data_IF_125043807772
#
_entry.id   IF_125043807772
#
_cell.length_a   1.000
_cell.length_b   1.000
_cell.length_c   1.000
_cell.angle_alpha   90.00
_cell.angle_beta   90.00
_cell.angle_gamma   90.00
#
_symmetry.space_group_name_H-M   'P 1'
#
loop_
_entity.id
_entity.type
_entity.pdbx_description
1 polymer ?
#
# COMPACT_ATOMS: atom_id res chain seq x y z
N UNK A 1 13.50 -34.70 1.40
CA UNK A 1 13.53 -33.78 0.63
C UNK A 1 14.94 -33.84 0.46
N UNK A 2 14.83 -33.23 -1.01
CA UNK A 2 16.17 -33.16 -1.60
C UNK A 2 16.73 -32.02 -1.50
N UNK A 3 17.86 -31.83 -0.83
CA UNK A 3 18.30 -30.42 -0.58
C UNK A 3 19.55 -29.99 -2.12
N UNK A 4 19.46 -29.18 -2.44
CA UNK A 4 20.29 -28.96 -3.73
C UNK A 4 22.02 -28.27 -3.21
N UNK A 5 22.37 -29.31 -2.55
CA UNK A 5 23.73 -29.10 -1.96
C UNK A 5 25.16 -28.57 -3.17
N UNK A 6 24.67 -29.22 -4.19
CA UNK A 6 25.68 -28.38 -5.09
C UNK A 6 24.89 -28.18 -6.91
N UNK A 7 24.24 -27.29 -6.36
CA UNK A 7 23.25 -26.57 -7.91
C UNK A 7 23.31 -25.18 -7.23
N UNK A 8 23.32 -24.45 -8.36
CA UNK A 8 23.40 -23.16 -8.64
C UNK A 8 22.67 -22.66 -9.87
N UNK A 9 21.64 -21.62 -9.46
CA UNK A 9 20.91 -21.20 -11.13
C UNK A 9 22.20 -20.33 -11.75
N UNK A 10 22.57 -20.10 -12.79
CA UNK A 10 23.22 -19.44 -13.44
C UNK A 10 22.49 -17.43 -13.66
N UNK A 11 23.00 -16.74 -12.85
CA UNK A 11 22.60 -15.51 -12.67
C UNK A 11 23.03 -14.35 -13.94
N UNK A 12 22.05 -13.49 -13.91
CA UNK A 12 22.66 -12.88 -15.09
C UNK A 12 22.53 -11.37 -14.62
N UNK A 13 23.59 -10.45 -14.92
CA UNK A 13 24.04 -9.41 -14.91
C UNK A 13 24.00 -8.61 -15.63
N UNK A 14 23.42 -8.01 -16.57
CA UNK A 14 22.85 -7.47 -17.87
C UNK A 14 21.71 -6.72 -17.76
N UNK A 15 22.57 -5.07 -17.08
CA UNK A 15 22.23 -4.07 -16.93
C UNK A 15 21.32 -3.85 -18.00
N UNK A 16 20.73 -3.55 -19.21
CA UNK A 16 19.98 -3.44 -20.24
C UNK A 16 18.92 -4.11 -20.25
N UNK A 17 18.93 -5.45 -20.19
CA UNK A 17 18.12 -6.58 -19.78
C UNK A 17 17.43 -6.59 -18.22
N UNK A 18 17.97 -6.01 -17.73
CA UNK A 18 17.33 -5.90 -16.30
C UNK A 18 16.66 -4.52 -15.76
N UNK A 19 16.77 -3.58 -16.79
CA UNK A 19 16.58 -1.72 -17.17
C UNK A 19 15.31 -2.62 -17.95
N UNK A 20 15.32 -2.81 -18.86
CA UNK A 20 13.96 -3.57 -19.89
C UNK A 20 12.94 -3.93 -18.89
N UNK A 21 13.31 -4.85 -17.92
CA UNK A 21 12.80 -5.80 -17.20
C UNK A 21 12.10 -4.97 -16.17
N UNK A 22 12.98 -4.18 -15.18
CA UNK A 22 12.10 -3.10 -14.76
C UNK A 22 10.81 -2.17 -15.05
N UNK A 23 11.55 -1.41 -15.93
CA UNK A 23 10.94 -0.77 -16.69
C UNK A 23 9.20 -1.56 -17.80
N UNK A 24 9.48 -2.57 -18.13
CA UNK A 24 7.94 -3.57 -18.26
C UNK A 24 7.66 -3.81 -17.17
N UNK A 25 7.75 -3.88 -15.66
CA UNK A 25 6.95 -4.69 -14.83
C UNK A 25 6.59 -3.31 -13.90
N UNK A 26 7.34 -2.48 -13.86
CA UNK A 26 6.95 -1.18 -13.01
C UNK A 26 6.73 0.07 -14.00
N UNK A 27 5.90 1.10 -14.24
CA UNK A 27 5.80 1.96 -13.87
C UNK A 27 6.35 3.24 -12.96
N UNK A 28 6.73 3.98 -13.82
CA UNK A 28 7.62 5.41 -12.86
C UNK A 28 9.01 5.07 -11.81
N UNK A 29 8.81 5.11 -10.71
CA UNK A 29 9.76 4.34 -9.36
C UNK A 29 11.73 5.05 -9.81
N UNK A 30 11.85 5.80 -10.60
CA UNK A 30 12.97 5.92 -10.94
C UNK A 30 14.44 5.89 -10.02
N UNK A 31 14.12 6.48 -8.94
CA UNK A 31 14.74 6.42 -7.59
C UNK A 31 15.56 4.96 -6.77
N UNK A 32 14.01 4.19 -7.52
CA UNK A 32 14.15 2.58 -6.93
C UNK A 32 15.07 1.78 -7.63
N UNK A 33 14.42 2.34 -8.95
CA UNK A 33 15.22 1.30 -10.25
C UNK A 33 16.72 1.51 -10.43
N UNK A 34 17.08 2.91 -10.16
CA UNK A 34 17.87 3.43 -10.41
C UNK A 34 19.28 2.70 -9.26
N UNK A 35 18.67 2.85 -7.95
CA UNK A 35 19.10 1.94 -6.61
C UNK A 35 19.29 0.41 -6.93
N UNK A 36 18.24 -0.35 -7.86
CA UNK A 36 18.53 -1.60 -8.31
C UNK A 36 19.22 -1.91 -9.12
N UNK A 37 19.13 -0.75 -10.27
CA UNK A 37 20.66 -0.84 -11.25
C UNK A 37 22.08 -0.95 -10.82
N UNK A 38 22.27 0.26 -9.54
CA UNK A 38 23.84 0.43 -8.82
C UNK A 38 23.66 -1.05 -7.92
N UNK A 39 22.84 -1.84 -7.79
CA UNK A 39 22.98 -3.36 -7.09
C UNK A 39 23.46 -3.80 -7.74
N UNK A 40 22.86 -4.42 -9.11
CA UNK A 40 23.36 -5.49 -9.70
C UNK A 40 24.65 -4.69 -10.79
N UNK A 41 24.82 -3.39 -11.02
CA UNK A 41 26.11 -3.08 -11.18
C UNK A 41 27.01 -3.73 -10.04
N UNK A 42 27.31 -3.55 -8.91
CA UNK A 42 28.30 -3.53 -8.36
C UNK A 42 28.22 -5.12 -7.86
N UNK A 43 27.10 -6.10 -8.33
CA UNK A 43 27.14 -7.09 -7.85
C UNK A 43 28.38 -8.00 -9.45
N UNK A 44 27.99 -7.42 -10.42
CA UNK A 44 28.98 -7.36 -11.46
C UNK A 44 29.94 -7.44 -11.46
N UNK A 45 30.54 -6.56 -10.91
CA UNK A 45 31.77 -5.69 -10.48
C UNK A 45 32.44 -7.23 -9.43
N UNK A 46 31.42 -7.40 -8.60
CA UNK A 46 32.25 -8.23 -7.37
C UNK A 46 32.00 -10.19 -8.45
N UNK A 47 31.52 -10.31 -9.13
CA UNK A 47 30.99 -11.36 -9.94
C UNK A 47 30.22 -12.48 -8.65
N UNK A 48 29.58 -11.74 -7.97
CA UNK A 48 28.62 -12.78 -6.45
C UNK A 48 28.01 -11.29 -5.76
N UNK A 49 26.35 -11.79 -5.53
CA UNK A 49 25.80 -11.20 -5.00
C UNK A 49 25.81 -11.44 -3.15
N UNK A 50 27.12 -12.38 -2.78
CA UNK A 50 27.13 -12.58 -1.82
C UNK A 50 27.26 -11.16 -1.03
N UNK A 51 26.72 -11.52 0.56
CA UNK A 51 26.59 -10.67 1.73
C UNK A 51 25.96 -9.03 2.25
N UNK A 52 25.27 -9.04 0.65
CA UNK A 52 24.24 -7.94 0.74
C UNK A 52 22.20 -8.25 0.99
N UNK A 53 22.13 -7.62 1.14
CA UNK A 53 20.43 -7.78 1.97
C UNK A 53 19.85 -6.56 0.82
N UNK A 54 18.76 -6.64 0.38
CA UNK A 54 17.74 -5.13 -0.38
C UNK A 54 16.66 -5.16 0.80
N UNK A 55 16.58 -4.17 1.10
CA UNK A 55 15.27 -3.81 2.20
C UNK A 55 14.53 -3.11 1.51
N UNK A 56 12.88 -3.03 0.44
CA UNK A 56 12.51 -2.28 0.09
C UNK A 56 11.37 -1.53 0.73
N UNK A 57 11.54 -0.86 1.89
CA UNK A 57 10.28 -0.19 2.94
C UNK A 57 9.37 0.40 1.75
N UNK A 58 7.75 -0.17 1.87
CA UNK A 58 6.87 0.37 1.08
C UNK A 58 5.61 -0.01 1.55
N UNK A 59 4.55 0.31 0.64
CA UNK A 59 2.87 -0.20 0.72
C UNK A 59 2.85 -1.57 0.42
N UNK A 60 2.41 -2.77 0.87
CA UNK A 60 2.00 -3.72 0.11
C UNK A 60 1.25 -3.49 -1.34
N UNK A 61 2.03 -4.72 -2.17
CA UNK A 61 1.65 -4.67 -3.59
C UNK A 61 2.07 -4.23 -4.07
N UNK A 62 3.07 -3.33 -4.42
CA UNK A 62 4.04 -2.25 -5.10
C UNK A 62 4.81 -3.30 -6.20
N UNK A 63 5.30 -4.76 -5.55
CA UNK A 63 5.78 -5.88 -6.44
C UNK A 63 7.15 -5.75 -6.71
N UNK A 64 8.18 -4.90 -6.17
CA UNK A 64 9.23 -4.68 -6.47
C UNK A 64 10.27 -5.86 -5.96
N UNK A 65 9.96 -6.73 -5.05
CA UNK A 65 11.02 -7.71 -4.75
C UNK A 65 10.60 -9.45 -6.34
N UNK A 66 9.93 -9.16 -6.42
CA UNK A 66 9.06 -9.80 -7.75
C UNK A 66 10.11 -9.73 -9.13
N UNK A 67 9.80 -8.67 -9.04
CA UNK A 67 10.43 -7.81 -10.41
C UNK A 67 12.41 -7.56 -10.60
N UNK A 68 12.73 -7.28 -9.09
CA UNK A 68 14.33 -8.06 -8.75
C UNK A 68 14.41 -9.19 -9.65
N UNK A 69 13.79 -10.33 -8.92
CA UNK A 69 13.87 -11.67 -9.16
C UNK A 69 13.80 -12.33 -10.67
N UNK A 70 12.69 -10.98 -11.35
CA UNK A 70 12.69 -11.50 -12.35
C UNK A 70 13.91 -10.93 -13.36
N UNK A 71 14.31 -9.72 -12.92
CA UNK A 71 15.64 -9.19 -13.68
C UNK A 71 16.87 -10.03 -13.46
N UNK A 72 17.27 -10.32 -12.41
CA UNK A 72 18.15 -11.62 -11.64
C UNK A 72 18.11 -12.54 -12.68
N UNK A 73 17.37 -13.21 -13.51
CA UNK A 73 16.87 -14.71 -14.14
C UNK A 73 16.74 -15.61 -12.88
N UNK A 74 15.71 -15.25 -11.52
CA UNK A 74 16.13 -16.34 -10.69
C UNK A 74 14.53 -16.05 -10.49
N UNK A 75 13.44 -16.09 -11.74
CA UNK A 75 11.90 -16.72 -11.61
C UNK A 75 12.13 -17.98 -12.49
N UNK A 76 11.64 -18.87 -12.04
CA UNK A 76 11.88 -20.21 -12.73
C UNK A 76 10.97 -20.16 -14.24
N UNK A 77 10.89 -20.61 -14.88
CA UNK A 77 10.29 -20.72 -16.45
C UNK A 77 8.91 -21.20 -16.23
N UNK A 78 8.02 -20.04 -16.58
CA UNK A 78 6.48 -20.94 -16.46
C UNK A 78 6.24 -22.33 -17.50
N UNK A 79 6.38 -23.28 -17.28
CA UNK A 79 5.94 -24.27 -18.50
C UNK A 79 5.99 -25.56 -18.04
N UNK A 80 5.99 -25.61 -16.37
CA UNK A 80 5.11 -27.17 -15.80
C UNK A 80 4.92 -26.22 -14.05
N UNK A 81 3.87 -26.27 -13.89
CA UNK A 81 3.10 -26.07 -12.48
C UNK A 81 2.87 -27.06 -11.18
N UNK A 82 3.49 -28.15 -11.87
CA UNK A 82 4.56 -28.80 -10.43
C UNK A 82 5.38 -28.94 -10.05
N UNK A 83 6.25 -28.25 -10.53
CA UNK A 83 8.02 -27.60 -9.97
C UNK A 83 8.16 -26.68 -9.93
N UNK A 84 7.04 -25.73 -9.08
CA UNK A 84 6.59 -24.67 -8.40
C UNK A 84 7.15 -24.81 -6.91
N UNK A 85 7.29 -25.80 -6.30
CA UNK A 85 8.23 -25.94 -5.20
C UNK A 85 9.73 -25.83 -4.88
N UNK A 86 10.32 -26.54 -5.90
CA UNK A 86 11.90 -26.79 -5.49
C UNK A 86 13.09 -25.88 -5.90
N UNK A 87 12.99 -25.19 -7.13
CA UNK A 87 13.69 -24.27 -7.35
C UNK A 87 13.55 -23.12 -7.77
N UNK A 88 14.24 -21.57 -7.64
CA UNK A 88 13.66 -20.43 -8.34
C UNK A 88 12.77 -19.32 -7.37
N UNK A 89 13.30 -18.78 -6.33
CA UNK A 89 12.17 -17.84 -6.17
C UNK A 89 11.40 -17.94 -4.99
N UNK A 90 12.03 -18.62 -3.63
CA UNK A 90 10.63 -18.55 -2.61
C UNK A 90 10.65 -17.29 -2.22
N UNK A 91 9.32 -16.72 -1.84
CA UNK A 91 8.38 -15.69 -0.61
C UNK A 91 8.00 -16.44 0.15
N UNK A 92 8.36 -15.83 0.96
CA UNK A 92 7.86 -16.24 2.61
C UNK A 92 7.46 -15.00 3.70
N UNK A 93 6.17 -15.15 3.93
CA UNK A 93 5.43 -14.08 4.66
C UNK A 93 6.34 -14.32 6.35
N UNK A 94 6.81 -13.19 7.09
CA UNK A 94 7.25 -13.10 8.66
C UNK A 94 6.61 -11.95 9.04
N UNK A 95 5.04 -11.54 8.46
CA UNK A 95 4.23 -10.96 8.97
C UNK A 95 3.60 -11.99 10.26
N UNK A 96 3.06 -11.29 11.75
CA UNK A 96 2.34 -11.82 11.94
C UNK A 96 3.05 -13.45 12.86
N UNK A 97 4.48 -13.78 12.69
CA UNK A 97 5.02 -14.77 13.07
C UNK A 97 5.64 -13.95 14.59
N UNK A 98 5.75 -14.95 15.74
CA UNK A 98 6.13 -15.09 16.69
C UNK A 98 6.69 -16.14 17.88
N UNK A 99 7.61 -16.88 16.81
CA UNK A 99 8.10 -17.93 16.76
C UNK A 99 9.55 -18.39 16.23
N UNK A 100 9.87 -18.79 16.45
CA UNK A 100 11.47 -19.01 16.12
C UNK A 100 11.60 -20.38 15.25
N UNK A 101 10.93 -21.25 15.69
CA UNK A 101 10.97 -22.95 14.84
C UNK A 101 9.91 -22.46 13.35
N UNK A 102 9.55 -21.29 13.52
CA UNK A 102 9.07 -20.86 12.20
C UNK A 102 9.62 -20.89 11.47
N UNK A 103 10.99 -20.16 11.42
CA UNK A 103 12.43 -20.22 11.09
C UNK A 103 13.29 -21.34 10.76
N UNK A 104 13.44 -21.97 11.95
CA UNK A 104 14.85 -23.16 12.02
C UNK A 104 14.26 -24.16 12.38
N UNK A 105 12.55 -24.56 12.34
CA UNK A 105 12.37 -26.00 12.97
C UNK A 105 12.16 -26.30 14.04
N UNK A 106 11.92 -27.39 14.13
CA UNK A 106 11.73 -28.68 15.39
C UNK A 106 12.97 -29.32 15.69
N UNK A 107 13.49 -30.00 16.40
CA UNK A 107 14.43 -30.94 16.62
C UNK A 107 13.43 -31.96 16.01
N UNK A 108 14.12 -33.49 15.06
CA UNK A 108 13.77 -34.66 14.79
C UNK A 108 13.12 -35.51 16.60
N UNK A 109 13.51 -34.90 17.11
CA UNK A 109 13.32 -35.93 18.66
C UNK A 109 11.81 -35.38 19.42
N UNK A 110 10.89 -33.97 18.43
CA UNK A 110 9.53 -33.36 18.52
C UNK A 110 8.63 -34.46 18.01
N UNK A 111 7.84 -34.66 18.93
CA UNK A 111 6.44 -34.97 18.41
C UNK A 111 5.57 -34.09 17.66
N UNK A 112 5.82 -34.47 16.42
CA UNK A 112 5.12 -33.28 14.84
C UNK A 112 6.67 -32.80 14.08
N UNK A 113 7.53 -33.22 14.52
CA UNK A 113 8.99 -32.36 14.08
C UNK A 113 8.55 -32.00 12.45
N UNK A 114 8.64 -30.57 12.30
CA UNK A 114 8.70 -30.28 11.20
C UNK A 114 9.85 -29.54 10.76
N UNK A 115 10.65 -29.30 9.82
CA UNK A 115 11.82 -27.97 9.58
C UNK A 115 11.09 -26.60 9.06
N UNK A 116 11.60 -25.76 9.70
CA UNK A 116 11.01 -24.02 9.66
C UNK A 116 10.81 -24.07 8.90
N UNK A 117 10.12 -22.51 8.45
CA UNK A 117 9.37 -21.57 7.52
C UNK A 117 10.45 -21.48 6.11
N UNK A 118 11.55 -21.84 6.26
CA UNK A 118 12.59 -22.12 5.23
C UNK A 118 12.36 -23.42 4.46
N UNK A 119 11.21 -23.74 5.20
CA UNK A 119 10.69 -25.30 4.83
C UNK A 119 9.03 -25.40 5.26
N UNK A 120 9.10 -25.48 6.62
CA UNK A 120 7.52 -25.84 6.88
C UNK A 120 6.60 -25.46 8.72
N UNK A 121 7.83 -24.89 9.27
CA UNK A 121 7.03 -24.88 10.44
C UNK A 121 6.04 -25.66 12.03
N UNK A 122 6.05 -25.32 13.11
CA UNK A 122 5.10 -24.91 13.82
C UNK A 122 5.44 -24.58 15.08
N UNK A 123 5.90 -23.99 16.31
CA UNK A 123 6.02 -23.72 18.00
C UNK A 123 7.68 -23.25 18.51
N UNK A 124 7.47 -22.83 19.74
CA UNK A 124 7.36 -21.25 20.36
C UNK A 124 9.15 -20.40 20.40
N UNK A 125 9.43 -19.48 20.14
CA UNK A 125 10.53 -18.56 20.65
C UNK A 125 10.42 -17.21 19.81
N UNK A 126 11.28 -15.92 19.76
CA UNK A 126 11.52 -14.97 19.58
C UNK A 126 12.02 -14.83 17.97
N UNK A 127 10.99 -14.62 16.52
CA UNK A 127 11.63 -14.55 15.26
C UNK A 127 12.59 -14.03 14.99
N UNK A 128 13.01 -12.61 15.47
CA UNK A 128 13.71 -11.65 15.02
C UNK A 128 15.42 -12.10 15.52
N UNK A 129 15.99 -12.88 16.45
CA UNK A 129 17.03 -13.44 16.60
C UNK A 129 17.52 -14.48 15.16
N UNK A 130 16.63 -15.64 15.14
CA UNK A 130 16.81 -16.29 13.63
C UNK A 130 16.65 -15.61 12.49
N UNK A 131 15.69 -14.41 12.60
CA UNK A 131 16.32 -13.43 11.17
C UNK A 131 17.84 -12.55 11.30
N UNK A 132 17.84 -12.36 12.38
CA UNK A 132 19.45 -12.16 12.42
C UNK A 132 20.46 -12.89 11.92
N UNK A 133 20.33 -14.12 12.68
CA UNK A 133 21.48 -15.03 11.87
C UNK A 133 21.51 -15.60 10.43
N UNK A 134 20.30 -15.51 10.03
CA UNK A 134 20.05 -16.03 9.06
C UNK A 134 20.77 -14.52 7.82
N UNK A 135 20.09 -13.81 8.36
CA UNK A 135 20.70 -11.97 7.62
C UNK A 135 22.17 -11.96 7.20
N UNK A 136 22.64 -11.96 8.99
CA UNK A 136 24.47 -11.48 8.86
C UNK A 136 25.29 -12.61 8.00
N UNK A 137 26.12 -11.53 7.24
CA UNK A 137 27.10 -12.12 6.29
C UNK A 137 28.39 -13.08 6.99
N UNK A 138 28.07 -12.93 8.46
CA UNK A 138 29.01 -13.47 9.25
C UNK A 138 28.90 -14.96 9.58
N UNK A 139 27.50 -15.36 9.96
CA UNK A 139 26.80 -16.54 10.10
C UNK A 139 25.90 -17.28 9.14
N UNK A 140 25.41 -16.24 8.18
CA UNK A 140 24.80 -17.25 7.73
C UNK A 140 25.13 -18.16 6.44
N UNK A 141 26.68 -18.45 6.51
CA UNK A 141 27.44 -19.35 5.89
C UNK A 141 27.50 -20.96 6.73
N UNK A 142 26.98 -20.80 8.54
CA UNK A 142 26.75 -22.15 8.91
C UNK A 142 25.54 -21.91 9.80
N UNK A 143 24.43 -21.56 8.83
CA UNK A 143 22.64 -21.46 9.44
C UNK A 143 22.73 -23.06 9.55
N UNK A 144 22.47 -23.29 11.04
CA UNK A 144 21.69 -24.80 11.71
C UNK A 144 20.13 -24.14 12.02
N UNK A 145 19.60 -24.96 11.27
CA UNK A 145 18.31 -25.66 10.86
C UNK A 145 18.22 -26.63 12.29
N UNK A 146 17.70 -26.46 13.42
CA UNK A 146 17.58 -27.74 13.98
C UNK A 146 16.70 -29.28 13.64
N UNK A 147 15.80 -29.01 12.66
CA UNK A 147 15.73 -30.22 11.91
C UNK A 147 16.32 -30.75 11.40
N UNK A 148 17.37 -30.32 10.40
CA UNK A 148 18.32 -31.15 9.68
C UNK A 148 19.44 -31.24 10.20
N UNK A 149 20.25 -30.22 11.51
CA UNK A 149 21.43 -30.76 12.46
C UNK A 149 22.83 -30.58 12.05
N UNK A 150 22.34 -29.89 10.24
CA UNK A 150 24.00 -29.71 9.76
C UNK A 150 23.71 -28.65 8.97
N UNK A 151 25.05 -27.56 8.93
CA UNK A 151 24.94 -26.30 8.84
C UNK A 151 24.91 -26.07 7.22
N UNK A 152 24.10 -24.96 6.79
CA UNK A 152 24.11 -24.52 5.49
C UNK A 152 24.53 -23.56 5.15
N UNK A 153 25.10 -23.42 4.04
CA UNK A 153 25.78 -22.11 3.42
C UNK A 153 24.81 -21.47 2.70
N UNK A 154 24.07 -20.59 3.73
CA UNK A 154 23.40 -19.12 2.71
C UNK A 154 23.96 -18.21 2.44
N UNK A 155 25.26 -17.69 2.65
CA UNK A 155 26.07 -16.48 1.52
C UNK A 155 25.78 -16.45 0.73
N UNK A 156 25.12 -17.12 -0.51
CA UNK A 156 24.72 -17.01 -1.93
C UNK A 156 23.09 -16.74 -2.17
N UNK A 157 22.98 -16.56 -1.04
CA UNK A 157 21.15 -16.74 -1.12
C UNK A 157 21.23 -14.61 -1.01
N UNK A 158 19.96 -14.05 -2.19
CA UNK A 158 19.89 -13.14 -2.24
C UNK A 158 18.83 -12.82 -1.22
N UNK A 159 18.62 -11.90 0.07
CA UNK A 159 17.87 -11.80 0.99
C UNK A 159 16.94 -10.82 0.41
N UNK A 160 15.62 -10.90 0.10
CA UNK A 160 15.15 -9.11 -0.29
C UNK A 160 14.51 -9.37 0.60
N UNK A 161 13.53 -7.79 1.46
CA UNK A 161 13.08 -7.71 2.43
C UNK A 161 11.75 -6.62 1.94
N UNK A 162 10.85 -6.91 2.35
CA UNK A 162 9.83 -6.09 2.39
C UNK A 162 9.10 -5.19 3.59
N UNK A 163 8.93 -4.27 3.86
CA UNK A 163 8.55 -3.43 5.52
C UNK A 163 7.49 -2.67 5.12
N UNK A 164 6.55 -2.08 6.01
CA UNK A 164 5.61 -0.98 5.91
C UNK A 164 6.46 0.33 6.67
N UNK A 165 7.13 0.12 7.55
CA UNK A 165 7.37 1.09 8.43
C UNK A 165 8.63 1.41 9.30
N UNK A 166 9.62 1.21 8.27
CA UNK A 166 11.37 2.19 7.79
C UNK A 166 11.88 2.80 7.45
N UNK A 167 11.13 4.13 6.88
CA UNK A 167 11.21 5.21 5.80
C UNK A 167 11.21 4.54 4.43
N UNK A 168 10.08 5.64 3.65
CA UNK A 168 8.80 5.02 3.24
C UNK A 168 9.01 5.36 1.65
N UNK A 169 9.01 3.95 0.45
CA UNK A 169 8.98 4.45 -0.87
C UNK A 169 7.64 5.42 -0.87
N UNK A 170 7.85 6.28 -2.16
CA UNK A 170 6.82 6.88 -2.41
C UNK A 170 5.61 5.59 -3.37
N UNK A 171 4.25 5.69 -2.97
CA UNK A 171 3.70 5.61 -4.06
C UNK A 171 3.07 5.81 -4.79
N UNK A 172 2.30 5.00 -5.54
CA UNK A 172 2.13 5.90 -6.86
C UNK A 172 1.20 6.72 -7.64
N UNK A 173 1.25 8.06 -8.10
CA UNK A 173 0.66 8.89 -8.26
C UNK A 173 -0.93 8.29 -9.46
N UNK A 174 -1.68 9.29 -9.11
CA UNK A 174 -2.67 8.80 -9.99
C UNK A 174 -2.78 8.05 -11.64
N UNK A 175 -1.99 8.81 -12.38
CA UNK A 175 -1.66 8.94 -13.76
C UNK A 175 -0.75 7.75 -14.00
N UNK A 176 0.79 7.02 -12.91
CA UNK A 176 0.83 5.71 -12.85
C UNK A 176 0.07 5.33 -12.39
N UNK A 177 -0.76 4.72 -11.81
CA UNK A 177 -1.61 4.08 -11.31
C UNK A 177 -2.93 3.66 -13.16
N UNK A 178 -3.07 4.43 -13.56
CA UNK A 178 -3.10 4.16 -14.87
C UNK A 178 -2.57 3.71 -15.71
N UNK A 179 -1.66 4.22 -15.56
CA UNK A 179 -0.38 3.72 -16.78
C UNK A 179 -0.17 2.38 -15.96
N UNK A 180 -0.01 1.50 -14.91
CA UNK A 180 0.18 0.09 -14.48
C UNK A 180 -1.05 -0.72 -14.87
N UNK A 181 -2.35 0.23 -14.50
CA UNK A 181 -3.48 -0.69 -14.22
C UNK A 181 -3.03 -0.99 -16.08
N UNK A 182 -3.26 -0.45 -16.99
CA UNK A 182 -3.19 -0.64 -18.49
C UNK A 182 -2.23 -1.56 -19.40
N UNK A 183 -1.31 -1.39 -18.81
CA UNK A 183 -0.19 -2.22 -19.23
C UNK A 183 -0.06 -3.70 -18.42
N UNK A 184 -0.02 -3.88 -17.06
CA UNK A 184 0.20 -4.73 -16.40
C UNK A 184 -1.08 -5.28 -15.46
N UNK A 185 -1.97 -4.49 -14.95
CA UNK A 185 -3.42 -5.19 -13.99
C UNK A 185 -4.16 -5.83 -14.95
N UNK A 186 -4.54 -5.14 -15.97
CA UNK A 186 -5.57 -5.83 -16.85
C UNK A 186 -5.49 -6.98 -17.83
N UNK A 187 -4.00 -6.74 -18.23
CA UNK A 187 -3.21 -8.30 -19.19
C UNK A 187 -3.67 -9.72 -17.72
N UNK A 188 -3.09 -9.33 -16.54
CA UNK A 188 -2.98 -10.53 -15.48
C UNK A 188 -4.42 -10.50 -15.28
N UNK A 189 -5.22 -10.07 -14.97
CA UNK A 189 -6.50 -10.18 -14.50
C UNK A 189 -7.96 -10.84 -15.25
N UNK A 190 -7.08 -10.55 -16.69
CA UNK A 190 -8.17 -11.09 -17.73
C UNK A 190 -7.39 -12.35 -18.52
N UNK A 191 -6.25 -12.76 -17.73
CA UNK A 191 -5.50 -14.03 -17.43
C UNK A 191 -5.99 -14.79 -16.79
N UNK A 192 -6.11 -14.50 -15.55
CA UNK A 192 -7.01 -15.52 -14.41
C UNK A 192 -8.42 -15.82 -14.54
N UNK A 193 -9.29 -14.75 -15.10
CA UNK A 193 -10.57 -14.39 -15.67
C UNK A 193 -11.00 -15.63 -16.59
N UNK A 194 -9.71 -15.71 -17.70
CA UNK A 194 -10.02 -16.84 -18.89
C UNK A 194 -10.77 -16.31 -19.96
N UNK A 195 -10.45 -14.80 -19.90
CA UNK A 195 -11.01 -13.58 -21.11
C UNK A 195 -10.64 -13.59 -21.99
N UNK A 196 -10.47 -13.63 -23.41
CA UNK A 196 -9.71 -13.26 -24.67
C UNK A 196 -9.75 -11.83 -24.62
N UNK A 197 -8.65 -11.96 -25.85
CA UNK A 197 -8.43 -9.90 -25.95
C UNK A 197 -9.81 -9.72 -27.11
N UNK A 198 -10.60 -8.94 -26.58
CA UNK A 198 -11.27 -8.21 -26.97
C UNK A 198 -12.85 -8.47 -26.30
N UNK A 199 -13.18 -9.38 -25.61
CA UNK A 199 -14.41 -9.58 -24.77
C UNK A 199 -15.09 -8.71 -24.14
N UNK A 200 -13.81 -7.91 -23.31
CA UNK A 200 -14.16 -6.76 -22.36
C UNK A 200 -13.07 -5.60 -22.37
N UNK A 201 -13.52 -4.18 -22.48
CA UNK A 201 -12.94 -3.04 -23.01
C UNK A 201 -13.69 -2.09 -21.91
N UNK A 202 -12.55 -1.81 -21.13
CA UNK A 202 -12.34 -1.20 -20.05
C UNK A 202 -12.11 0.26 -20.38
N UNK A 203 -12.72 1.62 -20.28
CA UNK A 203 -12.33 3.00 -20.81
C UNK A 203 -11.65 3.41 -19.82
N UNK A 204 -10.77 4.21 -20.02
CA UNK A 204 -9.67 5.16 -19.96
C UNK A 204 -10.57 5.83 -18.36
N UNK A 205 -11.84 6.72 -19.08
CA UNK A 205 -12.67 7.62 -18.11
C UNK A 205 -13.38 6.45 -17.09
N UNK A 206 -13.83 4.96 -17.04
CA UNK A 206 -14.08 4.14 -15.83
C UNK A 206 -12.96 3.72 -14.96
N UNK A 207 -11.91 3.69 -15.33
CA UNK A 207 -10.58 3.21 -15.35
C UNK A 207 -10.02 4.54 -14.22
N UNK A 208 -9.96 5.82 -14.63
CA UNK A 208 -9.80 7.09 -13.79
C UNK A 208 -10.82 7.22 -12.68
N UNK A 209 -12.22 7.02 -12.83
CA UNK A 209 -13.15 7.03 -12.04
C UNK A 209 -13.45 5.90 -10.90
N UNK A 210 -12.51 4.58 -11.15
CA UNK A 210 -12.66 3.41 -10.17
C UNK A 210 -11.70 3.93 -9.23
N UNK A 211 -10.25 4.66 -10.18
CA UNK A 211 -9.29 5.22 -8.93
C UNK A 211 -9.43 6.02 -7.79
N UNK A 212 -10.05 7.47 -8.52
CA UNK A 212 -10.67 8.16 -7.77
C UNK A 212 -11.47 7.57 -7.14
N UNK A 213 -12.66 7.11 -7.07
CA UNK A 213 -13.57 6.87 -6.18
C UNK A 213 -14.01 5.44 -5.48
N UNK A 214 -13.14 4.42 -5.70
CA UNK A 214 -13.17 3.19 -5.24
C UNK A 214 -11.74 2.96 -4.70
N UNK A 215 -10.50 3.75 -4.71
CA UNK A 215 -9.37 3.36 -4.58
C UNK A 215 -8.41 4.28 -3.51
N UNK A 216 -9.00 4.49 -2.53
CA UNK A 216 -8.01 5.61 -1.76
C UNK A 216 -6.70 4.64 -1.33
N UNK A 217 -5.65 4.43 -1.80
CA UNK A 217 -4.71 3.41 -1.18
C UNK A 217 -2.83 4.34 -1.92
N UNK A 218 -2.21 4.07 -1.58
CA UNK A 218 -0.86 4.92 -2.32
C UNK A 218 -0.28 3.32 -3.27
N UNK A 219 -0.74 2.35 -3.06
CA UNK A 219 -0.40 1.13 -3.88
C UNK A 219 -1.78 0.82 -4.91
N UNK A 220 -1.70 0.05 -5.50
CA UNK A 220 -2.45 -1.05 -6.83
C UNK A 220 -3.21 -2.11 -6.08
N UNK A 221 -3.74 -2.22 -5.17
CA UNK A 221 -3.80 -3.70 -4.46
C UNK A 221 -5.18 -3.92 -4.62
N UNK A 222 -6.40 -2.75 -4.09
CA UNK A 222 -7.74 -2.75 -3.94
C UNK A 222 -8.10 -2.20 -5.95
N UNK A 223 -7.07 -1.12 -6.42
CA UNK A 223 -7.37 -1.24 -7.64
C UNK A 223 -7.15 -2.92 -8.62
N UNK A 224 -6.38 -3.74 -8.32
CA UNK A 224 -5.98 -5.03 -8.80
C UNK A 224 -7.59 -5.85 -8.10
N UNK A 225 -7.82 -5.73 -7.37
CA UNK A 225 -9.26 -6.44 -6.56
C UNK A 225 -10.65 -5.93 -7.63
N UNK A 226 -10.35 -4.69 -7.72
CA UNK A 226 -11.71 -4.42 -8.46
C UNK A 226 -11.64 -4.55 -9.69
N UNK A 227 -10.59 -4.55 -10.59
CA UNK A 227 -10.29 -5.06 -11.44
C UNK A 227 -10.83 -6.23 -12.13
N UNK A 228 -10.14 -6.99 -11.21
CA UNK A 228 -10.22 -8.58 -11.40
C UNK A 228 -12.43 -8.60 -11.21
N UNK A 229 -12.60 -7.60 -10.02
CA UNK A 229 -14.23 -7.86 -9.81
C UNK A 229 -14.78 -7.48 -11.02
N UNK A 230 -14.25 -6.73 -11.97
CA UNK A 230 -15.16 -6.20 -13.19
C UNK A 230 -15.24 -7.00 -14.10
N UNK A 231 -13.78 -7.73 -13.98
CA UNK A 231 -13.53 -8.82 -15.04
C UNK A 231 -14.16 -10.39 -15.00
N UNK A 232 -14.89 -10.69 -13.41
CA UNK A 232 -14.97 -12.00 -13.52
C UNK A 232 -16.75 -11.72 -13.90
N UNK A 233 -17.30 -10.28 -13.15
CA UNK A 233 -18.62 -10.09 -13.55
C UNK A 233 -19.07 -9.79 -15.27
N UNK A 234 -18.04 -9.51 -15.61
CA UNK A 234 -18.17 -9.14 -17.10
C UNK A 234 -17.86 -10.67 -18.05
N UNK A 235 -17.42 -11.57 -17.35
CA UNK A 235 -17.10 -12.98 -18.00
C UNK A 235 -18.67 -13.73 -17.45
N UNK A 236 -19.51 -13.39 -16.26
CA UNK A 236 -20.53 -14.29 -16.38
C UNK A 236 -21.14 -13.53 -16.84
N UNK A 237 -21.53 -12.22 -17.24
CA UNK A 237 -22.49 -11.69 -18.26
C UNK A 237 -22.18 -11.69 -19.57
N UNK A 238 -21.21 -12.13 -20.68
CA UNK A 238 -20.69 -13.01 -21.97
C UNK A 238 -21.44 -14.45 -21.48
N UNK A 239 -21.07 -15.08 -20.85
CA UNK A 239 -21.44 -16.83 -20.60
C UNK A 239 -23.24 -16.68 -20.42
N UNK A 240 -23.80 -15.70 -19.40
CA UNK A 240 -25.37 -15.13 -19.46
C UNK A 240 -26.01 -15.09 -21.07
N UNK A 241 -24.98 -14.19 -21.61
CA UNK A 241 -25.60 -13.89 -22.93
C UNK A 241 -25.23 -14.75 -24.37
N UNK A 242 -24.61 -15.85 -23.96
CA UNK A 242 -24.28 -17.18 -24.99
C UNK A 242 -25.23 -17.98 -24.39
N UNK A 243 -25.66 -18.56 -23.60
CA UNK A 243 -27.14 -19.09 -22.90
C UNK A 243 -28.60 -18.80 -23.58
N UNK A 244 -28.41 -17.69 -23.41
CA UNK A 244 -29.96 -17.57 -23.92
C UNK A 244 -29.80 -17.39 -24.99
N UNK A 245 -28.91 -17.30 -25.74
CA UNK A 245 -29.29 -17.33 -27.35
C UNK A 245 -29.47 -18.74 -28.09
N UNK A 246 -28.58 -19.38 -27.03
CA UNK A 246 -28.52 -21.36 -27.98
C UNK A 246 -29.97 -21.77 -27.20
N UNK A 247 -30.77 -21.29 -26.29
CA UNK A 247 -31.64 -21.79 -25.70
C UNK A 247 -32.84 -21.35 -26.90
N UNK A 248 -32.70 -20.12 -27.45
CA UNK A 248 -33.55 -19.27 -28.63
C UNK A 248 -33.41 -19.95 -29.44
N UNK A 249 -32.23 -20.87 -29.83
CA UNK A 249 -31.62 -21.51 -31.17
C UNK A 249 -32.32 -22.68 -31.12
N UNK A 250 -32.48 -23.96 -30.30
CA UNK A 250 -32.57 -24.49 -30.35
C UNK A 250 -34.31 -24.64 -30.03
N UNK A 251 -35.18 -23.72 -29.39
CA UNK A 251 -36.70 -23.06 -30.02
C UNK A 251 -36.70 -23.12 -30.95
N UNK A 252 -36.40 -22.73 -32.57
CA UNK A 252 -36.76 -22.38 -33.84
C UNK A 252 -36.18 -23.51 -34.46
N UNK A 253 -35.08 -24.32 -34.04
CA UNK A 253 -34.75 -25.58 -34.89
C UNK A 253 -35.51 -27.06 -35.11
N UNK A 254 -36.35 -26.93 -34.34
CA UNK A 254 -37.18 -28.46 -34.34
C UNK A 254 -38.45 -28.63 -35.58
N UNK A 255 -37.95 -28.07 -36.44
CA UNK A 255 -38.13 -28.69 -38.06
C UNK A 255 -37.05 -29.04 -39.54
N UNK A 256 -36.39 -30.08 -38.66
CA UNK A 256 -35.90 -30.89 -39.96
C UNK A 256 -34.47 -31.61 -39.49
N UNK A 257 -34.72 -32.72 -39.68
CA UNK A 257 -33.66 -33.58 -39.38
C UNK A 257 -33.32 -34.00 -40.74
N UNK A 258 -32.65 -34.74 -41.29
CA UNK A 258 -31.23 -35.96 -40.77
C UNK A 258 -30.43 -35.79 -41.68
N UNK A 259 -29.07 -36.63 -41.72
CA UNK A 259 -28.38 -37.18 -42.15
C UNK A 259 -26.56 -36.32 -41.99
N UNK A 260 -25.71 -36.55 -41.55
CA UNK A 260 -24.02 -36.66 -41.66
C UNK A 260 -23.07 -35.66 -42.25
N UNK A 261 -22.14 -34.81 -41.55
CA UNK A 261 -20.92 -35.65 -41.57
C UNK A 261 -19.94 -34.91 -40.17
N UNK A 262 -18.75 -35.14 -40.27
CA UNK A 262 -18.40 -34.64 -39.29
C UNK A 262 -17.26 -33.57 -39.81
N UNK A 263 -17.31 -32.45 -39.47
CA UNK A 263 -16.46 -31.34 -39.96
C UNK A 263 -16.24 -30.36 -38.64
N UNK A 264 -15.11 -29.40 -38.83
CA UNK A 264 -14.41 -28.92 -37.45
C UNK A 264 -15.84 -27.62 -36.66
N UNK A 265 -16.38 -27.67 -35.76
CA UNK A 265 -16.98 -26.47 -35.56
C UNK A 265 -16.16 -25.12 -35.26
N UNK A 266 -16.47 -24.21 -36.33
CA UNK A 266 -16.45 -23.14 -36.67
C UNK A 266 -16.37 -21.93 -35.27
N UNK A 267 -15.26 -21.21 -34.91
CA UNK A 267 -15.03 -20.85 -33.65
C UNK A 267 -16.49 -20.09 -33.72
N UNK A 268 -17.57 -19.93 -32.75
CA UNK A 268 -18.48 -19.17 -32.07
C UNK A 268 -18.39 -17.23 -32.80
N UNK A 269 -19.18 -17.13 -33.25
CA UNK A 269 -19.81 -15.76 -33.89
C UNK A 269 -19.15 -14.68 -32.62
N UNK A 270 -18.75 -13.40 -32.46
CA UNK A 270 -18.24 -12.88 -32.20
C UNK A 270 -18.67 -12.10 -30.93
N UNK A 271 -19.24 -12.22 -29.89
CA UNK A 271 -20.10 -11.75 -28.77
C UNK A 271 -19.83 -10.26 -28.83
N UNK A 272 -20.74 -9.52 -28.95
CA UNK A 272 -20.13 -8.03 -29.06
C UNK A 272 -19.59 -7.30 -27.57
N UNK A 273 -18.23 -6.98 -27.12
CA UNK A 273 -17.81 -6.54 -26.32
C UNK A 273 -18.01 -5.79 -25.13
N UNK A 274 -18.51 -6.53 -24.04
CA UNK A 274 -18.72 -5.89 -22.73
C UNK A 274 -17.82 -4.20 -22.52
N UNK A 275 -18.18 -3.27 -23.11
CA UNK A 275 -17.85 -1.70 -22.68
C UNK A 275 -17.99 -1.14 -20.99
N UNK A 276 -16.96 -1.29 -20.43
CA UNK A 276 -16.95 -1.03 -18.90
C UNK A 276 -16.84 0.89 -19.40
N UNK A 277 -18.14 1.20 -18.86
CA UNK A 277 -18.14 2.98 -19.06
C UNK A 277 -17.93 3.69 -17.30
N UNK A 278 -17.89 4.60 -17.48
CA UNK A 278 -17.98 5.30 -15.78
C UNK A 278 -19.29 5.50 -15.36
N UNK A 279 -20.70 5.26 -16.41
CA UNK A 279 -21.92 5.34 -15.75
C UNK A 279 -21.85 3.63 -15.60
N UNK A 280 -21.61 3.12 -16.39
CA UNK A 280 -21.89 1.30 -16.43
C UNK A 280 -21.08 0.86 -14.57
N UNK A 281 -19.91 1.68 -14.82
CA UNK A 281 -19.15 0.88 -13.41
C UNK A 281 -20.17 0.61 -12.25
N UNK A 282 -21.31 0.60 -11.94
CA UNK A 282 -21.46 0.70 -10.60
C UNK A 282 -22.02 -0.81 -10.69
N UNK A 283 -22.93 -0.81 -11.57
CA UNK A 283 -23.61 -2.40 -12.11
C UNK A 283 -22.28 -3.67 -11.80
N UNK A 284 -20.94 -3.22 -11.99
CA UNK A 284 -19.95 -4.40 -11.88
C UNK A 284 -19.53 -4.31 -9.88
N UNK A 285 -18.93 -2.85 -9.81
CA UNK A 285 -18.10 -2.71 -8.70
C UNK A 285 -18.99 -2.80 -7.52
N UNK A 286 -20.50 -1.76 -7.51
CA UNK A 286 -21.24 -1.52 -6.53
C UNK A 286 -21.16 0.18 -6.32
N UNK A 287 -21.84 0.23 -5.64
CA UNK A 287 -21.84 1.63 -5.34
C UNK A 287 -20.14 2.59 -4.60
N UNK A 288 -20.26 3.80 -5.14
CA UNK A 288 -18.98 4.07 -4.81
C UNK A 288 -18.03 4.37 -3.50
N UNK A 289 -17.15 3.95 -3.04
CA UNK A 289 -17.08 3.94 -1.58
C UNK A 289 -16.67 5.09 -0.79
N UNK A 290 -16.01 6.12 -1.85
CA UNK A 290 -15.62 7.66 -1.17
C UNK A 290 -16.70 8.27 -2.33
N UNK A 291 -17.06 9.48 -1.56
CA UNK A 291 -18.07 10.50 -2.07
C UNK A 291 -17.45 11.64 -2.15
N UNK A 292 -16.74 12.10 -1.56
CA UNK A 292 -15.96 13.89 -1.46
C UNK A 292 -14.34 13.02 -0.84
N UNK A 293 -13.67 14.19 -1.84
CA UNK A 293 -12.12 14.43 -1.27
C UNK A 293 -11.95 15.22 -0.38
N UNK A 294 -13.22 15.42 0.65
CA UNK A 294 -13.20 16.34 1.16
C UNK A 294 -14.70 16.40 2.10
N UNK A 295 -14.09 16.73 3.52
CA UNK A 295 -15.09 16.97 4.48
C UNK A 295 -15.75 18.10 4.17
N UNK A 296 -15.36 18.79 4.25
CA UNK A 296 -15.66 20.66 3.53
C UNK A 296 -15.85 21.03 2.33
N UNK A 297 -16.55 21.40 1.31
CA UNK A 297 -16.46 21.72 0.07
C UNK A 297 -15.69 23.28 0.29
N UNK A 298 -16.09 24.00 1.26
CA UNK A 298 -15.73 25.17 1.87
C UNK A 298 -15.45 25.42 2.83
N UNK A 299 -14.30 25.67 3.69
CA UNK A 299 -13.95 25.17 5.34
C UNK A 299 -14.56 26.90 5.79
N UNK A 300 -15.03 26.51 6.84
CA UNK A 300 -15.72 27.73 7.78
C UNK A 300 -14.29 28.04 8.72
N UNK A 301 -14.74 29.34 9.13
CA UNK A 301 -13.96 29.90 10.63
C UNK A 301 -13.80 28.75 11.41
N UNK A 302 -12.63 28.68 11.72
CA UNK A 302 -12.05 27.47 12.91
C UNK A 302 -11.72 26.17 12.00
N UNK A 303 -12.09 26.05 11.11
CA UNK A 303 -11.45 24.52 10.39
C UNK A 303 -9.97 24.76 9.41
N UNK A 304 -9.11 23.98 9.65
CA UNK A 304 -8.06 23.98 8.42
C UNK A 304 -7.89 22.30 8.07
N UNK A 305 -7.26 22.20 6.84
CA UNK A 305 -7.00 20.79 6.28
C UNK A 305 -5.23 21.23 6.36
N UNK A 306 -5.49 20.13 7.36
CA UNK A 306 -3.60 19.74 7.69
C UNK A 306 -3.43 18.71 6.77
N UNK A 307 -2.26 18.19 6.51
CA UNK A 307 -1.35 17.03 6.09
C UNK A 307 -1.10 16.26 7.20
N UNK A 308 -1.50 14.73 7.69
CA UNK A 308 -0.71 14.07 8.79
C UNK A 308 -0.22 12.64 7.32
N UNK A 309 0.67 11.93 8.23
CA UNK A 309 0.92 10.67 7.51
C UNK A 309 0.92 9.34 8.38
N UNK A 310 0.33 8.51 7.91
CA UNK A 310 0.27 7.26 8.70
C UNK A 310 0.74 6.07 7.67
N UNK A 311 0.64 5.05 8.41
CA UNK A 311 1.17 3.65 7.52
C UNK A 311 0.66 3.43 6.50
N UNK A 312 -0.47 3.87 6.01
CA UNK A 312 -1.41 3.61 4.64
C UNK A 312 -0.66 4.96 3.88
N UNK A 313 -0.06 5.20 4.48
CA UNK A 313 0.45 7.11 3.51
C UNK A 313 -0.02 8.39 3.77
N UNK A 314 0.25 9.32 3.25
CA UNK A 314 0.10 10.60 3.43
C UNK A 314 -1.50 10.46 3.24
N UNK A 315 -2.06 11.17 4.07
CA UNK A 315 -3.91 11.98 3.82
C UNK A 315 -4.17 13.29 4.74
N UNK A 316 -5.81 13.42 4.26
CA UNK A 316 -5.78 14.66 4.55
C UNK A 316 -6.58 14.65 5.61
N UNK A 317 -6.18 15.73 6.77
CA UNK A 317 -7.04 15.31 8.33
C UNK A 317 -7.92 16.93 8.11
N UNK A 318 -8.81 17.00 8.62
CA UNK A 318 -9.42 18.76 8.76
C UNK A 318 -9.10 18.48 11.03
N UNK A 319 -8.65 19.72 11.36
CA UNK A 319 -8.91 20.24 12.20
C UNK A 319 -9.53 21.28 12.85
N UNK A 320 -10.34 21.01 13.45
CA UNK A 320 -11.82 21.61 13.82
C UNK A 320 -11.43 22.72 15.35
N UNK A 321 -12.04 23.55 15.15
CA UNK A 321 -11.97 24.19 16.47
C UNK A 321 -12.77 24.86 16.55
N UNK A 322 -13.38 24.71 17.76
CA UNK A 322 -15.01 25.32 18.53
C UNK A 322 -14.83 26.25 19.76
N UNK A 323 -15.76 27.06 19.90
CA UNK A 323 -15.90 27.76 21.29
C UNK A 323 -17.04 27.53 21.85
N UNK A 324 -17.18 26.58 23.21
CA UNK A 324 -18.34 26.44 24.23
C UNK A 324 -18.49 28.15 25.05
N UNK A 325 -19.61 28.24 25.17
CA UNK A 325 -20.26 28.78 26.26
C UNK A 325 -20.45 28.17 28.11
N UNK A 326 -18.54 27.66 28.43
CA UNK A 326 -18.58 26.89 29.57
C UNK A 326 -18.28 28.25 30.28
N UNK A 327 -18.51 27.93 31.47
CA UNK A 327 -18.81 28.73 33.04
C UNK A 327 -17.43 28.71 33.37
N UNK A 328 -16.71 29.03 33.11
CA UNK A 328 -15.00 28.55 34.25
C UNK A 328 -14.76 29.96 35.28
N UNK A 329 -15.95 29.67 36.06
CA UNK A 329 -15.89 30.10 36.96
C UNK A 329 -14.32 29.39 38.02
N UNK A 330 -13.17 30.15 38.29
CA UNK A 330 -12.66 29.93 38.90
C UNK A 330 -12.72 30.64 40.38
N UNK A 331 -11.87 29.76 40.93
CA UNK A 331 -12.52 30.17 42.86
C UNK A 331 -12.17 31.32 42.82
N UNK A 332 -10.78 32.26 42.62
CA UNK A 332 -10.04 33.91 42.59
C UNK A 332 -11.28 34.82 41.86
N UNK A 333 -12.20 34.41 40.78
CA UNK A 333 -13.08 35.31 40.20
C UNK A 333 -11.71 35.86 38.86
N UNK A 334 -10.93 34.98 38.71
CA UNK A 334 -10.12 35.12 37.07
C UNK A 334 -10.86 33.92 36.35
N UNK A 335 -11.65 34.88 34.94
CA UNK A 335 -11.88 34.04 33.55
C UNK A 335 -11.23 33.48 32.73
N UNK A 336 -10.26 32.67 33.39
CA UNK A 336 -9.57 31.79 32.31
C UNK A 336 -10.25 30.99 31.55
N UNK A 337 -9.97 30.89 30.54
CA UNK A 337 -10.79 30.32 29.15
C UNK A 337 -9.79 28.63 29.32
N UNK A 338 -9.86 27.55 29.68
CA UNK A 338 -9.41 26.36 29.63
C UNK A 338 -9.22 25.65 27.83
N UNK A 339 -8.74 25.22 27.49
CA UNK A 339 -9.23 24.19 26.54
C UNK A 339 -8.88 22.35 26.15
N UNK A 340 -10.16 22.48 26.03
CA UNK A 340 -10.33 21.04 26.09
C UNK A 340 -10.00 19.99 24.41
N UNK A 341 -9.54 19.30 24.29
CA UNK A 341 -9.12 18.22 23.20
C UNK A 341 -9.35 16.76 22.76
N UNK A 342 -9.78 16.82 21.56
CA UNK A 342 -10.25 15.73 21.03
C UNK A 342 -10.15 14.47 20.28
N UNK A 343 -10.35 13.72 19.81
CA UNK A 343 -9.67 12.39 18.53
C UNK A 343 -8.24 11.43 18.91
N UNK A 344 -8.55 11.08 20.22
CA UNK A 344 -7.37 10.48 20.38
C UNK A 344 -5.73 11.07 20.00
N UNK A 345 -5.51 11.93 21.12
CA UNK A 345 -4.53 12.60 20.05
C UNK A 345 -3.96 11.65 21.63
N UNK A 346 -2.11 11.45 21.12
CA UNK A 346 -1.04 11.12 21.73
C UNK A 346 -0.56 12.19 22.37
N UNK A 347 0.69 11.87 23.46
CA UNK A 347 1.58 12.77 24.48
C UNK A 347 2.22 13.80 23.87
N UNK A 348 2.81 13.45 22.42
CA UNK A 348 3.32 14.75 22.05
C UNK A 348 2.46 15.46 21.13
N UNK A 349 1.59 14.89 20.78
CA UNK A 349 0.41 15.87 20.12
C UNK A 349 -0.18 16.35 20.43
N UNK A 350 -0.43 16.44 22.28
CA UNK A 350 -1.50 17.32 23.50
C UNK A 350 -0.18 18.58 23.62
N UNK A 351 1.22 18.02 23.60
CA UNK A 351 2.26 18.89 24.04
C UNK A 351 2.12 19.83 22.89
N UNK A 352 2.62 19.18 21.74
CA UNK A 352 1.89 20.48 20.78
C UNK A 352 0.63 21.16 20.21
N UNK A 353 -0.39 20.65 20.88
CA UNK A 353 -1.59 21.33 20.86
C UNK A 353 -1.67 22.63 21.74
N UNK A 354 -0.65 22.36 23.07
CA UNK A 354 -0.19 23.51 24.08
C UNK A 354 0.59 24.59 23.87
N UNK A 355 1.62 24.22 23.09
CA UNK A 355 2.02 24.73 22.23
C UNK A 355 1.69 25.70 21.34
N UNK A 356 0.72 25.55 20.31
CA UNK A 356 0.19 26.34 19.40
C UNK A 356 -0.89 26.72 19.86
N UNK A 357 -1.28 26.75 21.09
CA UNK A 357 -2.42 27.74 22.20
C UNK A 357 -1.79 28.96 22.34
N UNK A 358 -1.19 28.13 23.04
CA UNK A 358 0.16 29.42 23.95
C UNK A 358 0.74 30.47 22.80
N UNK A 359 1.27 30.25 21.24
CA UNK A 359 1.92 31.14 20.63
C UNK A 359 0.24 31.98 19.69
N UNK A 360 -0.79 31.20 19.69
CA UNK A 360 -2.31 31.65 19.09
C UNK A 360 -2.19 33.19 20.26
N UNK A 361 -2.50 32.82 21.34
CA UNK A 361 -2.50 33.39 22.57
C UNK A 361 -1.70 34.42 22.58
N UNK A 362 -0.45 34.34 22.72
CA UNK A 362 0.65 35.71 22.22
C UNK A 362 0.34 36.38 21.00
N UNK A 363 0.10 35.70 19.61
CA UNK A 363 0.24 36.23 18.73
C UNK A 363 -1.10 37.64 18.47
N UNK A 364 -2.23 36.71 18.99
CA UNK A 364 -3.43 37.89 18.81
C UNK A 364 -3.20 39.10 19.67
N UNK A 365 -2.70 38.56 21.20
CA UNK A 365 -2.45 39.70 22.12
C UNK A 365 -1.77 40.92 21.56
N UNK A 366 -0.62 40.55 20.39
CA UNK A 366 0.37 41.38 20.25
C UNK A 366 -0.23 42.07 18.80
N UNK A 367 -0.69 41.39 17.51
CA UNK A 367 -1.25 42.20 16.64
C UNK A 367 -2.78 42.71 16.54
N UNK A 368 -3.75 41.87 17.84
CA UNK A 368 -4.94 41.85 17.72
C UNK A 368 -5.68 42.38 19.02
N UNK A 369 -4.72 43.19 19.62
CA UNK A 369 -5.33 43.33 21.27
C UNK A 369 -6.73 43.91 21.56
N UNK A 370 -7.19 43.99 20.69
CA UNK A 370 -8.95 44.02 20.49
C UNK A 370 -10.05 42.78 20.43
N UNK A 371 -9.15 41.48 20.15
CA UNK A 371 -10.09 40.33 20.27
C UNK A 371 -10.14 39.96 21.23
N UNK A 372 -10.63 39.69 22.02
CA UNK A 372 -11.09 39.68 23.49
C UNK A 372 -11.02 37.81 23.16
N UNK A 373 -10.96 37.33 22.34
CA UNK A 373 -11.22 35.43 22.35
C UNK A 373 -10.80 34.59 23.43
N UNK A 374 -9.82 34.61 24.03
CA UNK A 374 -9.23 33.94 24.58
C UNK A 374 -9.73 33.86 26.21
N UNK A 375 -10.87 34.29 26.70
CA UNK A 375 -11.66 34.15 28.02
C UNK A 375 -12.74 33.21 27.90
N UNK A 376 -13.15 32.30 26.87
CA UNK A 376 -13.83 31.30 26.77
C UNK A 376 -13.19 30.21 26.57
N UNK A 377 -14.08 29.24 26.73
CA UNK A 377 -13.42 27.82 26.65
C UNK A 377 -13.39 27.44 24.90
N UNK A 378 -12.76 26.27 24.70
CA UNK A 378 -12.09 25.96 23.23
C UNK A 378 -12.09 24.88 23.45
N UNK A 379 -12.24 24.05 22.31
CA UNK A 379 -12.24 23.15 21.56
C UNK A 379 -11.72 22.38 20.74
N UNK A 380 -11.08 21.38 20.56
CA UNK A 380 -9.95 21.21 19.60
C UNK A 380 -10.44 19.76 19.35
N UNK A 381 -11.08 19.50 17.95
CA UNK A 381 -10.92 18.46 17.64
C UNK A 381 -10.25 18.25 16.12
N UNK A 382 -10.09 16.67 16.36
CA UNK A 382 -9.16 16.36 15.38
C UNK A 382 -9.89 15.39 14.42
N UNK A 383 -10.14 15.04 13.29
CA UNK A 383 -10.70 13.99 12.75
C UNK A 383 -10.03 12.79 12.66
N UNK A 384 -10.94 10.95 13.05
CA UNK A 384 -10.81 10.35 13.11
C UNK A 384 -10.44 9.24 14.34
N UNK A 385 -10.65 8.24 14.19
CA UNK A 385 -10.16 7.13 15.25
C UNK A 385 -9.14 6.43 15.86
N UNK A 386 -8.12 6.95 14.66
CA UNK A 386 -6.99 6.19 14.63
C UNK A 386 -5.87 6.92 15.80
N UNK A 387 -5.39 6.85 16.43
CA UNK A 387 -4.25 7.44 17.50
C UNK A 387 -2.98 8.37 16.39
N UNK A 388 -3.35 9.38 17.07
CA UNK A 388 -2.14 10.54 16.23
C UNK A 388 -1.28 10.96 17.63
N UNK A 389 -0.21 11.00 17.39
CA UNK A 389 0.88 10.92 18.22
C UNK A 389 2.08 11.79 16.68
N UNK A 390 2.55 12.86 17.21
CA UNK A 390 3.23 13.78 16.66
C UNK A 390 3.36 15.05 16.70
N UNK A 391 4.37 15.90 16.47
CA UNK A 391 4.32 17.57 16.82
C UNK A 391 3.95 18.21 15.30
N UNK A 392 3.69 17.66 14.22
CA UNK A 392 3.67 18.22 12.74
C UNK A 392 2.49 18.91 12.75
N UNK A 393 1.14 18.62 13.47
CA UNK A 393 0.06 19.70 13.54
C UNK A 393 0.14 21.21 14.03
N UNK A 394 1.29 21.38 14.51
CA UNK A 394 1.16 22.63 15.52
C UNK A 394 0.81 24.18 14.26
N UNK A 395 1.23 24.06 13.33
CA UNK A 395 0.88 25.46 12.32
C UNK A 395 -0.53 25.24 12.34
N UNK A 396 -1.42 24.25 11.89
CA UNK A 396 -2.38 23.92 11.52
C UNK A 396 -3.45 24.18 12.61
N UNK A 397 -3.10 23.72 13.88
CA UNK A 397 -3.72 23.84 15.40
C UNK A 397 -4.11 25.51 15.16
N UNK A 398 -2.48 25.92 15.13
CA UNK A 398 -1.92 27.59 15.37
C UNK A 398 -3.43 28.03 14.27
N UNK A 399 -3.17 27.73 13.01
CA UNK A 399 -3.56 28.65 12.41
C UNK A 399 -5.44 28.65 12.21
N UNK A 400 -6.03 27.14 12.63
CA UNK A 400 -7.51 26.83 12.92
C UNK A 400 -8.00 28.09 14.39
N UNK A 401 -6.48 27.90 15.69
CA UNK A 401 -7.59 28.74 16.57
C UNK A 401 -7.43 30.57 16.47
N UNK A 402 -6.66 30.77 15.11
CA UNK A 402 -6.37 32.36 14.41
C UNK A 402 -7.98 32.47 13.74
N UNK A 403 -7.89 31.69 13.18
CA UNK A 403 -9.39 31.57 12.08
C UNK A 403 -10.25 31.85 12.86
N UNK A 404 -10.68 31.04 13.96
CA UNK A 404 -11.79 30.76 14.83
C UNK A 404 -12.07 32.32 15.68
N UNK A 405 -10.61 33.22 16.01
CA UNK A 405 -10.40 33.80 16.92
C UNK A 405 -10.59 35.41 16.09
N UNK A 406 -10.72 35.44 14.56
CA UNK A 406 -10.94 36.96 13.27
C UNK A 406 -12.32 35.87 12.74
N UNK A 407 -12.60 35.36 12.83
CA UNK A 407 -14.29 34.78 12.25
C UNK A 407 -13.82 35.12 10.99
N UNK A 408 -12.63 34.46 10.66
CA UNK A 408 -12.40 34.27 8.79
C UNK A 408 -11.96 32.97 8.65
N UNK A 409 -12.78 32.67 7.51
CA UNK A 409 -12.19 31.38 6.78
C UNK A 409 -10.80 31.47 6.34
N UNK A 410 -9.93 30.08 6.12
CA UNK A 410 -8.46 30.26 5.33
C UNK A 410 -9.00 30.08 4.02
N UNK A 411 -7.73 30.39 3.23
CA UNK A 411 -8.12 30.31 1.62
C UNK A 411 -7.97 28.72 1.11
N UNK A 412 -8.92 28.28 0.52
CA UNK A 412 -9.64 27.24 0.09
C UNK A 412 -8.25 26.38 -0.78
N UNK A 413 -8.44 25.26 -0.83
CA UNK A 413 -7.76 24.29 -1.36
C UNK A 413 -5.88 24.47 -0.94
N UNK A 414 -5.67 24.73 0.89
CA UNK A 414 -4.44 25.24 1.39
C UNK A 414 -4.76 23.85 2.26
N UNK A 415 -3.72 22.89 2.55
CA UNK A 415 -3.24 22.18 3.23
C UNK A 415 -1.91 22.27 3.87
N UNK A 416 -1.84 22.27 5.41
CA UNK A 416 0.00 22.75 5.75
C UNK A 416 0.12 21.53 6.56
N UNK A 417 1.30 21.20 6.86
CA UNK A 417 1.98 20.93 8.32
C UNK A 417 3.07 21.42 7.99
N UNK A 418 3.83 21.22 9.76
CA UNK A 418 4.92 21.67 10.34
C UNK A 418 4.38 21.65 11.80
N UNK A 419 5.91 21.43 12.42
CA UNK A 419 6.18 21.79 14.15
C UNK A 419 6.25 23.59 13.94
N UNK A 420 5.63 23.57 15.69
CA UNK A 420 5.87 25.17 15.75
C UNK A 420 6.27 25.52 17.13
N UNK A 421 7.19 26.02 16.91
CA UNK A 421 7.92 26.67 18.22
C UNK A 421 6.99 27.63 19.26
N UNK A 422 7.06 27.80 20.42
CA UNK A 422 6.50 29.34 21.16
C UNK A 422 7.34 30.70 20.52
N UNK A 423 7.81 30.15 19.89
CA UNK A 423 8.67 32.06 19.14
C UNK A 423 7.83 31.57 18.03
N UNK A 424 7.24 31.51 17.79
CA UNK A 424 6.70 31.45 16.03
C UNK A 424 7.57 30.96 15.11
N UNK A 425 8.92 29.80 15.40
CA UNK A 425 9.40 29.38 14.08
C UNK A 425 9.38 28.17 13.89
N UNK A 426 9.30 27.73 12.96
CA UNK A 426 8.58 26.14 11.94
C UNK A 426 10.03 25.89 12.74
N UNK A 427 9.85 24.60 13.24
CA UNK A 427 10.86 23.69 13.40
C UNK A 427 11.03 23.12 12.27
N UNK A 428 11.88 22.98 11.41
CA UNK A 428 12.16 21.89 10.09
C UNK A 428 13.28 20.93 11.06
N UNK A 429 12.55 20.06 11.08
CA UNK A 429 13.70 18.65 11.61
C UNK A 429 15.14 18.79 10.71
N UNK A 430 15.90 18.29 11.84
CA UNK A 430 17.04 17.96 10.96
C UNK A 430 17.26 16.52 10.66
N UNK A 431 17.13 16.40 9.26
CA UNK A 431 17.56 15.26 8.39
C UNK A 431 18.57 15.04 8.91
N UNK A 432 18.51 13.44 9.28
CA UNK A 432 19.82 12.44 9.53
C UNK A 432 19.96 11.43 8.78
#
# INVERSE_FOLDING_TARGET
MSIPWSKTSKEDFHLERAKVILDEDHYGLKDIKDRILEFIGVSRLKGSVQGKILCFVGQPGVGIARSVARALNREGRPHNKLIQQSMSGSVFSVGGMTDVADIKGHRETDVGAMPGKVIQSLKKGDPASALLELLDPEQNSFFLDHYLDVPVDLSRVLFISTANTTDIVSGYISEEKEAVAHNNLIPQARSFSGLEEGQVLIETDALKFLIKWYCRESGVRNLLQHIEKILHKAAFKVLSQTQTKDDEAEAEGDKKKEETKEEEKPSPPPVPPVTVSSSNLKDFVGHPLFISDRFYETTPPGVVMGLAWTSMGGTTLYVETGMAEGQGLSKEGRREGGMTTTGQLGDVMKESTVIAYTFAKSFLSSKYPTVIFFRRQKFISTEGTTPKDGPSAGVTIASALLSLAMDRPIHQNVAMTGELSLTGKRVIGSDH
#
